data_IF_293395441976
#
_entry.id   IF_293395441976
#
_cell.length_a   1.000
_cell.length_b   1.000
_cell.length_c   1.000
_cell.angle_alpha   90.00
_cell.angle_beta   90.00
_cell.angle_gamma   90.00
#
_symmetry.space_group_name_H-M   'P 1'
#
loop_
_entity.id
_entity.type
_entity.pdbx_description
1 polymer ?
#
# COMPACT_ATOMS: atom_id res chain seq x y z
N UNK A 1 41.32 -22.37 -28.71
CA UNK A 1 41.51 -23.63 -27.71
C UNK A 1 41.52 -22.65 -26.14
N UNK A 2 40.35 -22.66 -25.77
CA UNK A 2 40.03 -22.09 -23.85
C UNK A 2 41.14 -22.82 -23.28
N UNK A 3 41.50 -21.87 -23.23
CA UNK A 3 43.07 -22.91 -21.54
C UNK A 3 42.50 -23.33 -20.39
N UNK A 4 42.34 -24.47 -19.78
CA UNK A 4 41.86 -24.78 -18.60
C UNK A 4 41.44 -23.85 -17.81
N UNK A 5 42.81 -23.16 -17.56
CA UNK A 5 42.48 -21.97 -16.62
C UNK A 5 41.60 -21.08 -17.03
N UNK A 6 41.45 -20.66 -18.33
CA UNK A 6 40.26 -19.50 -18.33
C UNK A 6 38.98 -20.16 -18.50
N UNK A 7 38.73 -21.31 -18.38
CA UNK A 7 37.39 -22.34 -18.03
C UNK A 7 37.33 -21.92 -16.55
N UNK A 8 38.21 -22.50 -15.65
CA UNK A 8 38.00 -22.98 -14.01
C UNK A 8 38.23 -20.73 -13.66
N UNK A 9 38.63 -20.17 -14.34
CA UNK A 9 38.62 -18.95 -13.97
C UNK A 9 37.15 -18.03 -14.11
N UNK A 10 36.59 -18.00 -15.54
CA UNK A 10 35.11 -18.10 -15.58
C UNK A 10 34.10 -19.05 -15.38
N UNK A 11 34.53 -20.08 -14.82
CA UNK A 11 33.06 -20.70 -13.88
C UNK A 11 33.14 -20.25 -12.47
N UNK A 12 34.62 -20.17 -11.78
CA UNK A 12 34.76 -19.12 -10.54
C UNK A 12 34.04 -17.75 -10.30
N UNK A 13 34.40 -17.03 -11.81
CA UNK A 13 33.68 -16.12 -11.85
C UNK A 13 31.99 -15.79 -12.20
N UNK A 14 31.98 -16.77 -12.67
CA UNK A 14 29.80 -17.13 -12.90
C UNK A 14 29.52 -17.53 -10.84
N UNK A 15 30.02 -18.92 -10.70
CA UNK A 15 29.86 -19.15 -9.28
C UNK A 15 29.74 -17.77 -8.15
N UNK A 16 31.02 -16.94 -8.22
CA UNK A 16 30.65 -15.94 -6.99
C UNK A 16 29.95 -14.77 -7.64
N UNK A 17 29.35 -14.45 -8.94
CA UNK A 17 28.36 -13.83 -9.27
C UNK A 17 27.35 -14.02 -8.74
N UNK A 18 26.83 -15.46 -9.18
CA UNK A 18 25.50 -16.26 -8.51
C UNK A 18 25.71 -15.99 -7.10
N UNK A 19 26.47 -16.35 -6.36
CA UNK A 19 25.99 -16.50 -4.69
C UNK A 19 26.32 -14.60 -4.47
N UNK A 20 27.05 -13.80 -5.15
CA UNK A 20 26.35 -12.27 -4.63
C UNK A 20 24.90 -11.50 -4.75
N UNK A 21 24.43 -12.68 -6.11
CA UNK A 21 22.87 -12.01 -6.47
C UNK A 21 21.94 -12.55 -5.63
N UNK A 22 22.51 -13.93 -5.08
CA UNK A 22 21.75 -14.85 -4.01
C UNK A 22 21.32 -14.09 -2.89
N UNK A 23 22.64 -13.01 -2.55
CA UNK A 23 22.77 -12.87 -1.11
C UNK A 23 21.71 -11.30 -0.83
N UNK A 24 21.86 -11.19 -2.42
CA UNK A 24 21.60 -9.36 -2.65
C UNK A 24 19.65 -9.91 -2.87
N UNK A 25 19.28 -10.93 -3.25
CA UNK A 25 17.69 -11.04 -3.33
C UNK A 25 16.92 -10.91 -1.74
N UNK A 26 18.34 -11.67 -0.67
CA UNK A 26 17.79 -11.61 0.35
C UNK A 26 17.60 -10.72 1.54
N UNK A 27 18.39 -9.55 1.08
CA UNK A 27 18.66 -8.33 2.01
C UNK A 27 17.17 -7.39 1.96
N UNK A 28 16.29 -7.55 0.86
CA UNK A 28 15.52 -6.61 0.46
C UNK A 28 14.02 -6.92 0.76
N UNK A 29 13.75 -7.95 1.71
CA UNK A 29 12.89 -7.98 2.21
C UNK A 29 12.46 -8.22 3.29
N UNK A 30 12.51 -6.47 4.27
CA UNK A 30 12.09 -6.16 5.15
C UNK A 30 11.99 -5.00 5.08
N UNK A 31 10.70 -4.72 3.84
CA UNK A 31 9.92 -3.41 3.98
C UNK A 31 8.87 -3.17 5.39
N UNK A 32 9.51 -3.08 6.01
CA UNK A 32 8.67 -2.28 7.29
C UNK A 32 8.33 -1.10 6.79
N UNK A 33 6.93 -0.82 6.22
CA UNK A 33 5.91 0.34 6.33
C UNK A 33 5.04 0.49 7.35
N UNK A 34 5.35 1.15 8.62
CA UNK A 34 4.46 0.99 9.46
C UNK A 34 3.47 2.54 9.63
N UNK A 35 2.71 2.52 8.84
CA UNK A 35 1.46 3.08 8.33
C UNK A 35 0.83 2.56 7.55
N UNK A 36 -0.56 1.66 7.77
CA UNK A 36 -1.04 1.69 6.62
C UNK A 36 -1.40 1.13 5.00
N UNK A 37 -0.58 -0.34 4.74
CA UNK A 37 -0.45 -0.20 3.15
C UNK A 37 -1.72 -0.65 2.51
N UNK A 38 -1.66 0.60 2.08
CA UNK A 38 -2.83 1.14 0.82
C UNK A 38 -1.87 0.36 -0.32
N UNK A 39 -1.71 -0.75 -0.85
CA UNK A 39 -1.09 -1.09 -1.74
C UNK A 39 -2.15 -1.10 -3.06
N UNK A 40 -1.79 0.33 -3.75
CA UNK A 40 -2.58 0.92 -4.86
C UNK A 40 -1.60 -0.01 -6.30
N UNK A 41 -1.49 -0.79 -6.39
CA UNK A 41 -1.68 -1.91 -7.50
C UNK A 41 -1.48 -1.39 -9.02
N UNK A 42 -0.47 -0.56 -9.07
CA UNK A 42 -0.14 0.01 -10.57
C UNK A 42 0.06 -1.42 -11.49
N UNK A 43 -1.35 -1.35 -12.21
CA UNK A 43 -1.33 -1.50 -13.35
C UNK A 43 -2.11 -2.22 -13.86
N UNK A 44 -3.15 -1.92 -15.09
CA UNK A 44 -4.28 -2.42 -16.03
C UNK A 44 -5.12 -3.37 -15.77
N UNK A 45 -6.65 -2.72 -15.39
CA UNK A 45 -7.92 -3.37 -15.46
C UNK A 45 -8.76 -4.12 -14.14
N UNK A 46 -8.15 -3.45 -13.24
CA UNK A 46 -8.77 -3.58 -12.03
C UNK A 46 -10.31 -4.64 -11.74
N UNK A 47 -9.79 -5.53 -11.70
CA UNK A 47 -11.17 -6.49 -10.90
C UNK A 47 -10.41 -7.22 -10.18
N UNK A 48 -10.68 -6.13 -8.53
CA UNK A 48 -10.55 -6.43 -7.06
C UNK A 48 -11.97 -6.04 -6.44
N UNK A 49 -13.51 -6.67 -7.05
CA UNK A 49 -14.55 -6.43 -7.02
C UNK A 49 -14.83 -7.67 -6.02
N UNK A 50 -13.79 -8.66 -5.12
CA UNK A 50 -14.16 -9.87 -5.26
C UNK A 50 -13.86 -10.43 -3.44
N UNK A 51 -13.90 -9.20 -3.07
CA UNK A 51 -14.27 -9.76 -1.79
C UNK A 51 -15.06 -8.32 -0.66
N UNK A 52 -15.96 -8.17 -1.66
CA UNK A 52 -17.08 -7.10 -0.78
C UNK A 52 -18.60 -8.27 -0.52
N UNK A 53 -18.19 -8.52 1.10
CA UNK A 53 -19.14 -9.29 1.84
C UNK A 53 -19.13 -8.75 3.29
N UNK A 54 -18.75 -7.42 3.49
CA UNK A 54 -19.12 -7.29 4.75
C UNK A 54 -18.33 -6.26 5.66
N UNK A 55 -17.33 -5.80 5.30
CA UNK A 55 -16.42 -4.80 5.58
C UNK A 55 -17.51 -3.72 6.14
N UNK A 56 -17.93 -3.46 7.47
CA UNK A 56 -18.80 -2.12 7.68
C UNK A 56 -17.41 -0.86 7.49
N UNK A 57 -16.04 -0.82 8.05
CA UNK A 57 -15.57 0.10 7.26
C UNK A 57 -15.63 0.21 6.34
N UNK A 58 -15.92 -0.76 5.15
CA UNK A 58 -15.72 -0.32 3.95
C UNK A 58 -16.87 0.48 2.91
N UNK A 59 -17.93 0.22 3.56
CA UNK A 59 -19.23 1.35 3.19
C UNK A 59 -19.01 2.89 3.49
N UNK A 60 -19.59 3.38 1.93
CA UNK A 60 -19.25 4.78 2.10
C UNK A 60 -20.92 4.93 1.78
N UNK A 61 -21.68 5.48 3.39
CA UNK A 61 -23.53 5.71 3.28
C UNK A 61 -23.45 6.77 2.48
N UNK A 62 -23.05 7.52 2.09
CA UNK A 62 -23.20 9.00 1.80
C UNK A 62 -23.04 9.24 0.49
N UNK A 63 -21.69 8.51 0.47
CA UNK A 63 -21.42 8.66 -1.24
C UNK A 63 -20.40 9.79 -1.78
N UNK A 64 -19.95 10.05 -0.62
CA UNK A 64 -19.02 11.43 -1.14
C UNK A 64 -17.32 10.70 -1.18
N UNK A 65 -16.81 9.46 -0.75
CA UNK A 65 -15.97 8.83 -1.23
C UNK A 65 -14.66 8.70 0.11
N UNK A 66 -15.41 8.36 0.89
CA UNK A 66 -14.81 8.43 2.17
C UNK A 66 -15.35 7.17 2.79
N UNK A 67 -15.01 6.28 2.63
CA UNK A 67 -15.43 5.05 3.69
C UNK A 67 -16.11 5.43 5.44
N UNK A 68 -17.25 4.90 5.78
CA UNK A 68 -18.10 5.47 6.73
C UNK A 68 -16.89 4.92 8.20
N UNK A 69 -15.82 4.22 8.39
CA UNK A 69 -14.98 3.76 9.33
C UNK A 69 -14.08 4.38 9.32
N UNK A 70 -13.58 6.02 8.50
CA UNK A 70 -12.64 6.72 7.81
C UNK A 70 -13.20 8.02 8.31
N UNK A 71 -14.15 8.18 7.87
CA UNK A 71 -15.75 9.53 7.54
C UNK A 71 -15.99 9.75 9.08
N UNK A 72 -15.59 11.73 8.99
CA UNK A 72 -15.35 12.33 10.46
C UNK A 72 -17.25 12.91 10.20
N UNK A 73 -18.01 12.32 8.94
CA UNK A 73 -19.42 12.60 8.64
C UNK A 73 -20.25 11.51 7.83
N UNK A 74 -20.25 10.24 8.05
CA UNK A 74 -20.59 9.10 7.74
C UNK A 74 -21.97 9.08 6.99
N UNK A 75 -22.91 10.60 7.24
CA UNK A 75 -24.33 10.67 7.07
C UNK A 75 -24.50 11.62 5.86
N UNK A 76 -23.44 12.42 6.21
CA UNK A 76 -23.45 14.12 5.36
C UNK A 76 -21.95 13.95 4.08
N UNK A 77 -21.96 14.23 2.92
CA UNK A 77 -21.35 14.69 2.38
C UNK A 77 -20.25 15.53 2.65
N UNK A 78 -19.04 14.93 2.60
CA UNK A 78 -17.91 15.97 2.87
C UNK A 78 -16.59 15.72 2.37
N UNK A 79 -15.92 15.47 1.34
CA UNK A 79 -15.05 14.74 0.49
C UNK A 79 -13.96 15.58 1.09
N UNK A 80 -13.37 16.62 1.00
CA UNK A 80 -12.47 17.35 2.00
C UNK A 80 -12.14 16.88 3.46
N UNK A 81 -13.25 16.12 4.14
CA UNK A 81 -13.48 16.23 5.71
C UNK A 81 -12.88 16.89 6.30
N UNK A 82 -13.49 18.27 6.03
CA UNK A 82 -12.82 19.58 6.92
C UNK A 82 -13.26 19.37 8.26
N UNK A 83 -12.46 19.75 9.36
CA UNK A 83 -12.69 19.10 10.79
C UNK A 83 -11.97 20.87 11.40
N UNK A 84 -12.73 22.07 11.86
CA UNK A 84 -11.64 22.99 12.03
C UNK A 84 -11.32 23.20 13.07
N UNK A 85 -12.39 22.67 14.62
CA UNK A 85 -11.55 22.64 16.33
C UNK A 85 -11.24 20.90 16.19
N UNK A 86 -11.15 20.52 15.23
CA UNK A 86 -10.26 19.02 15.41
C UNK A 86 -11.19 18.48 16.34
N UNK A 87 -12.07 17.96 16.78
CA UNK A 87 -12.76 17.24 17.87
C UNK A 87 -13.45 15.67 16.71
N UNK A 88 -13.12 16.04 15.92
CA UNK A 88 -13.33 14.51 15.10
C UNK A 88 -14.45 14.17 14.47
N UNK A 89 -15.57 15.52 14.72
CA UNK A 89 -16.78 15.77 14.07
C UNK A 89 -16.25 16.97 12.23
N UNK A 90 -16.66 16.06 11.16
CA UNK A 90 -16.51 17.75 10.39
C UNK A 90 -17.27 18.31 10.75
N UNK A 91 -17.02 19.65 9.55
CA UNK A 91 -17.62 20.88 10.05
C UNK A 91 -19.11 20.62 9.44
N UNK A 92 -19.42 19.73 8.54
CA UNK A 92 -20.40 19.37 7.87
C UNK A 92 -21.76 19.13 8.81
N UNK A 93 -21.25 17.60 9.76
CA UNK A 93 -22.44 17.37 10.89
C UNK A 93 -22.11 17.81 12.45
N UNK A 94 -20.63 18.76 12.55
CA UNK A 94 -21.12 19.29 13.79
C UNK A 94 -21.69 20.21 13.86
N UNK A 95 -22.35 20.58 14.90
CA UNK A 95 -23.62 21.38 15.62
C UNK A 95 -23.19 22.36 16.07
N UNK A 96 -21.41 22.47 17.28
CA UNK A 96 -20.53 23.20 17.91
C UNK A 96 -19.58 23.39 17.26
N UNK A 97 -19.57 24.63 16.35
CA UNK A 97 -18.21 24.64 15.42
C UNK A 97 -17.59 25.90 16.73
N UNK A 98 -16.35 25.26 17.22
CA UNK A 98 -15.77 26.01 18.50
C UNK A 98 -14.30 26.97 17.84
#
# INVERSE_FOLDING_TARGET
>A
MTSARTALFLALLVSLALLTVATFEVLERVQAEPSNESVVAQQEGIRVVAEIRGSPDLVDSDGDGVPDGSDNCPAAPNPGQEDFDFDGLGDVCDNCVQ
#
